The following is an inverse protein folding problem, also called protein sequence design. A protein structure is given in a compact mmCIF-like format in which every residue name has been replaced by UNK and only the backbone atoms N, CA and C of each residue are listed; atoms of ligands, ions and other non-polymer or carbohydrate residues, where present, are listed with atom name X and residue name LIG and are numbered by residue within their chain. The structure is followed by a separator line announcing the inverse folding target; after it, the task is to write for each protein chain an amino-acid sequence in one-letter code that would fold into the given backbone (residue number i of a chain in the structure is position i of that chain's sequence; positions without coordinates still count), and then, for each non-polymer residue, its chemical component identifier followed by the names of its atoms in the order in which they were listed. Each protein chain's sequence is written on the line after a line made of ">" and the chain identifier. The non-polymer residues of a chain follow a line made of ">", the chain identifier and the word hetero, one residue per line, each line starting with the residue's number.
data_IF_411878684732
#
_entry.id   IF_411878684732
#
_cell.length_a   1.000
_cell.length_b   1.000
_cell.length_c   1.000
_cell.angle_alpha   90.00
_cell.angle_beta   90.00
_cell.angle_gamma   90.00
#
_symmetry.space_group_name_H-M   'P 1'
#
loop_
_entity.id
_entity.type
_entity.pdbx_description
1 polymer ?
#
# COMPACT_ATOMS: atom_id res chain seq x y z
N UNK A 1 34.53 -36.19 36.01
CA UNK A 1 34.60 -37.28 34.83
C UNK A 1 34.48 -36.13 34.25
N UNK A 2 35.24 -36.45 33.16
CA UNK A 2 35.94 -35.79 31.36
C UNK A 2 34.82 -36.46 30.59
N UNK A 3 35.06 -35.91 29.42
CA UNK A 3 33.88 -36.37 28.37
C UNK A 3 34.56 -35.49 27.49
N UNK A 4 34.89 -36.55 26.22
CA UNK A 4 35.85 -36.02 24.70
C UNK A 4 34.78 -35.51 24.12
N UNK A 5 35.07 -34.46 23.43
CA UNK A 5 34.38 -33.72 22.09
C UNK A 5 35.37 -34.37 20.94
N UNK A 6 34.64 -35.54 19.36
CA UNK A 6 34.94 -35.48 18.30
C UNK A 6 34.87 -34.86 17.24
N UNK A 7 35.64 -34.26 16.71
CA UNK A 7 35.50 -33.56 15.27
C UNK A 7 36.11 -34.70 14.60
N UNK A 8 34.91 -34.72 13.49
CA UNK A 8 35.12 -35.21 12.39
C UNK A 8 35.19 -34.22 10.64
N UNK A 9 36.49 -34.09 10.20
CA UNK A 9 36.27 -33.24 8.80
C UNK A 9 35.82 -34.30 7.50
N UNK A 10 35.41 -33.97 6.69
CA UNK A 10 34.65 -33.76 5.79
C UNK A 10 35.46 -33.41 4.86
N UNK A 11 36.07 -34.37 3.45
CA UNK A 11 36.67 -33.93 2.25
C UNK A 11 35.41 -33.40 1.59
N UNK A 12 35.53 -31.99 0.66
CA UNK A 12 34.70 -31.97 -0.36
C UNK A 12 35.71 -32.31 -2.07
N UNK A 13 35.02 -32.39 -2.62
CA UNK A 13 35.45 -33.10 -3.76
C UNK A 13 34.67 -31.82 -4.96
N UNK A 14 35.70 -31.21 -5.90
CA UNK A 14 35.18 -30.04 -6.95
C UNK A 14 35.05 -30.49 -7.95
N UNK A 15 33.72 -30.96 -8.74
CA UNK A 15 33.85 -31.57 -10.30
C UNK A 15 33.99 -29.94 -11.01
N UNK A 16 34.50 -30.27 -12.17
CA UNK A 16 34.01 -28.97 -12.73
C UNK A 16 33.47 -29.27 -13.89
N UNK A 17 32.58 -29.08 -13.86
CA UNK A 17 31.71 -29.50 -15.44
C UNK A 17 31.09 -28.00 -16.32
N UNK A 18 31.77 -28.13 -17.39
CA UNK A 18 31.88 -27.34 -18.75
C UNK A 18 30.72 -26.50 -18.95
N UNK A 19 29.95 -25.38 -18.59
CA UNK A 19 28.67 -24.89 -19.54
C UNK A 19 29.04 -24.39 -20.97
N UNK A 20 28.37 -25.35 -21.73
CA UNK A 20 27.99 -24.22 -22.57
C UNK A 20 27.48 -23.21 -22.69
N UNK A 21 27.93 -21.93 -23.13
CA UNK A 21 27.05 -20.98 -23.11
C UNK A 21 26.06 -20.33 -24.39
N UNK A 22 24.67 -20.87 -24.70
CA UNK A 22 24.13 -20.56 -25.61
C UNK A 22 23.13 -19.32 -24.82
N UNK A 23 23.35 -18.21 -25.43
CA UNK A 23 22.99 -17.23 -25.60
C UNK A 23 21.37 -17.51 -26.05
N UNK A 24 20.72 -17.11 -24.56
CA UNK A 24 18.72 -17.16 -24.30
C UNK A 24 18.96 -16.00 -25.20
N UNK A 25 18.25 -15.49 -26.25
CA UNK A 25 17.33 -14.52 -26.72
C UNK A 25 15.99 -13.81 -25.71
N UNK A 26 16.16 -12.74 -25.04
CA UNK A 26 15.73 -11.94 -23.68
C UNK A 26 14.14 -12.21 -24.73
N UNK A 27 13.29 -13.14 -23.99
CA UNK A 27 12.19 -13.18 -23.73
C UNK A 27 11.52 -11.49 -23.33
N UNK A 28 11.07 -10.89 -24.36
CA UNK A 28 10.22 -9.68 -24.03
C UNK A 28 8.75 -10.20 -24.00
N UNK A 29 8.91 -10.62 -22.26
CA UNK A 29 7.41 -10.44 -21.68
C UNK A 29 6.49 -9.07 -22.18
N UNK A 30 5.63 -8.87 -22.95
CA UNK A 30 4.66 -8.25 -23.23
C UNK A 30 3.83 -8.51 -22.40
N UNK A 31 4.12 -7.67 -21.04
CA UNK A 31 2.99 -7.43 -20.29
C UNK A 31 1.55 -6.94 -20.89
N UNK A 32 0.58 -7.55 -20.50
CA UNK A 32 -0.73 -7.62 -20.66
C UNK A 32 -1.09 -6.00 -21.30
N UNK A 33 -1.60 -5.46 -22.19
CA UNK A 33 -1.96 -4.41 -22.05
C UNK A 33 -2.86 -3.67 -21.23
N UNK A 34 -2.19 -3.19 -20.49
CA UNK A 34 -3.68 -2.08 -19.60
C UNK A 34 -4.26 -1.67 -20.12
N UNK A 35 -5.30 -1.52 -19.16
CA UNK A 35 -6.81 -1.47 -19.92
C UNK A 35 -6.81 0.47 -20.19
N UNK A 36 -7.99 0.34 -21.16
CA UNK A 36 -8.52 1.89 -20.86
C UNK A 36 -8.36 2.69 -19.80
N UNK A 37 -7.86 3.64 -19.70
CA UNK A 37 -8.00 4.85 -18.58
C UNK A 37 -8.80 5.89 -19.03
N UNK A 38 -9.78 6.18 -18.60
CA UNK A 38 -10.92 7.12 -18.37
C UNK A 38 -10.73 8.54 -18.20
N UNK A 39 -9.95 8.64 -16.93
CA UNK A 39 -9.57 9.96 -16.28
C UNK A 39 -8.21 9.86 -16.04
N UNK A 40 -7.48 11.63 -16.32
CA UNK A 40 -6.03 12.13 -15.68
C UNK A 40 -6.61 13.24 -14.79
N UNK A 41 -5.55 13.29 -13.57
CA UNK A 41 -5.51 14.14 -12.82
C UNK A 41 -7.11 14.61 -11.80
N UNK A 42 -7.28 15.76 -12.08
CA UNK A 42 -8.37 16.29 -11.65
C UNK A 42 -9.77 15.51 -12.03
N UNK A 43 -10.00 15.08 -13.29
CA UNK A 43 -11.36 14.73 -14.25
C UNK A 43 -10.94 12.89 -13.49
N UNK A 44 -10.26 12.37 -12.92
CA UNK A 44 -10.11 11.81 -11.75
C UNK A 44 -11.09 11.74 -9.90
N UNK A 45 -10.95 13.14 -9.97
CA UNK A 45 -11.15 13.04 -8.34
C UNK A 45 -12.67 12.47 -8.01
N UNK A 46 -12.89 11.99 -6.46
CA UNK A 46 -13.99 11.32 -6.45
C UNK A 46 -14.24 10.36 -7.39
N UNK A 47 -13.71 9.68 -7.89
CA UNK A 47 -14.12 8.28 -8.77
C UNK A 47 -13.01 7.50 -8.61
N UNK A 48 -13.74 5.79 -8.77
CA UNK A 48 -13.38 4.60 -8.29
C UNK A 48 -12.04 4.57 -9.41
N UNK A 49 -11.27 4.09 -8.60
CA UNK A 49 -9.69 3.83 -9.34
C UNK A 49 -10.14 2.22 -10.13
N UNK A 50 -10.58 1.73 -9.91
CA UNK A 50 -10.65 0.19 -10.61
C UNK A 50 -11.32 0.54 -12.16
N UNK A 51 -12.87 1.23 -11.47
CA UNK A 51 -13.70 1.81 -12.36
C UNK A 51 -12.77 2.74 -13.55
N UNK A 52 -12.04 3.33 -12.90
CA UNK A 52 -11.28 4.05 -14.47
C UNK A 52 -9.81 3.88 -15.11
N UNK A 53 -10.06 2.33 -14.45
CA UNK A 53 -8.33 1.64 -15.28
C UNK A 53 -7.49 1.99 -14.52
N UNK A 54 -7.70 2.92 -13.48
CA UNK A 54 -6.03 3.50 -12.61
C UNK A 54 -5.25 2.34 -11.92
N UNK A 55 -5.82 1.19 -11.55
CA UNK A 55 -5.27 0.13 -11.22
C UNK A 55 -4.21 -0.85 -12.06
N UNK A 56 -4.26 -1.15 -12.97
CA UNK A 56 -3.14 -0.94 -13.84
C UNK A 56 -1.99 -0.71 -13.77
N UNK A 57 -1.51 0.34 -13.68
CA UNK A 57 -0.03 0.64 -13.60
C UNK A 57 0.41 1.57 -12.33
N UNK A 58 -0.91 1.02 -11.05
CA UNK A 58 -1.03 1.87 -9.92
C UNK A 58 0.90 1.15 -9.36
N UNK A 59 1.09 1.62 -8.58
CA UNK A 59 2.22 1.35 -7.23
C UNK A 59 1.88 2.05 -5.99
N UNK A 60 2.30 1.19 -4.84
CA UNK A 60 2.23 1.66 -3.73
C UNK A 60 3.65 2.91 -3.46
N UNK A 61 2.81 3.84 -2.83
CA UNK A 61 4.07 4.89 -3.09
C UNK A 61 4.72 4.85 -1.17
N UNK A 62 3.80 4.89 -0.43
CA UNK A 62 4.14 4.41 0.81
C UNK A 62 2.88 3.89 2.05
N UNK A 63 3.09 3.13 2.78
CA UNK A 63 1.93 2.13 3.41
C UNK A 63 2.39 2.48 5.18
N UNK A 64 1.25 1.41 5.95
CA UNK A 64 1.35 1.58 7.20
C UNK A 64 0.85 0.19 7.30
N UNK A 65 1.14 -0.28 8.98
CA UNK A 65 0.42 -1.64 9.30
C UNK A 65 0.00 -0.74 10.75
N UNK A 66 -1.85 -1.36 11.16
CA UNK A 66 -2.64 -1.67 11.89
C UNK A 66 -2.08 -2.51 13.05
N UNK A 67 -1.84 -2.02 13.90
CA UNK A 67 -1.91 -3.32 15.14
C UNK A 67 -3.28 -3.03 15.88
N UNK A 68 -4.14 -4.41 15.56
CA UNK A 68 -5.36 -4.38 16.07
C UNK A 68 -5.38 -5.52 17.21
N UNK A 69 -4.63 -5.56 17.67
CA UNK A 69 -4.49 -6.55 18.86
C UNK A 69 -4.65 -8.44 18.28
N UNK A 70 -5.25 -8.80 17.53
CA UNK A 70 -5.68 -9.91 17.15
C UNK A 70 -4.41 -10.64 16.40
N UNK A 71 -3.59 -10.08 15.85
CA UNK A 71 -1.68 -10.78 15.79
C UNK A 71 -1.77 -10.44 13.82
N UNK A 72 -2.76 -10.29 13.56
CA UNK A 72 -3.54 -9.53 11.69
C UNK A 72 -2.45 -8.82 11.65
N UNK A 73 -1.91 -7.92 10.48
CA UNK A 73 -1.36 -6.47 10.28
C UNK A 73 -2.45 -6.59 9.12
N UNK A 74 -3.24 -5.47 9.29
CA UNK A 74 -3.80 -4.54 8.49
C UNK A 74 -2.92 -3.56 7.54
N UNK A 75 -2.61 -3.95 6.48
CA UNK A 75 -2.19 -2.82 5.68
C UNK A 75 -2.67 -1.90 4.92
N UNK A 76 -2.42 -0.58 5.27
CA UNK A 76 -2.57 0.43 4.46
C UNK A 76 -2.28 0.78 3.50
N UNK A 77 -1.82 1.01 2.61
CA UNK A 77 -1.35 1.51 1.14
C UNK A 77 -1.65 2.53 0.63
N UNK A 78 -1.08 3.92 0.12
CA UNK A 78 -1.20 4.85 -0.33
C UNK A 78 -0.74 4.68 -1.93
N UNK A 79 -1.52 4.35 -3.03
CA UNK A 79 -1.25 4.03 -4.58
C UNK A 79 -1.53 5.30 -5.02
N UNK A 80 -0.88 5.22 -6.17
CA UNK A 80 -0.62 6.34 -7.26
C UNK A 80 -0.56 5.69 -8.76
N UNK A 81 -0.86 6.06 -9.62
CA UNK A 81 -1.08 5.93 -10.99
C UNK A 81 -0.98 6.65 -12.17
N UNK A 82 0.28 6.38 -12.60
CA UNK A 82 1.01 7.26 -13.49
C UNK A 82 0.16 7.81 -14.93
N UNK A 83 -0.32 6.88 -15.43
CA UNK A 83 -1.19 7.06 -16.29
C UNK A 83 -2.67 7.58 -15.91
N UNK A 84 -3.33 7.91 -14.69
CA UNK A 84 -4.17 8.64 -14.32
C UNK A 84 -3.71 9.93 -13.73
N UNK A 85 -2.42 9.69 -13.17
CA UNK A 85 -2.03 11.31 -12.61
C UNK A 85 -2.92 11.40 -11.31
N UNK A 86 -3.05 10.19 -10.38
CA UNK A 86 -4.24 10.18 -9.68
C UNK A 86 -3.65 9.24 -8.31
N UNK A 87 -4.25 10.01 -6.94
CA UNK A 87 -3.68 8.49 -5.94
C UNK A 87 -5.08 8.18 -4.88
N UNK A 88 -5.17 7.47 -4.32
CA UNK A 88 -6.41 6.49 -3.90
C UNK A 88 -5.31 5.78 -2.03
N UNK A 89 -6.02 5.58 -1.42
CA UNK A 89 -5.41 4.95 -0.16
C UNK A 89 -6.18 3.22 -0.44
N UNK A 90 -5.57 2.33 -0.30
CA UNK A 90 -6.32 0.71 -0.29
C UNK A 90 -6.05 0.49 0.77
N UNK A 91 -6.48 -0.32 2.04
CA UNK A 91 -6.61 -1.03 3.26
C UNK A 91 -7.37 -2.23 2.87
N UNK A 92 -6.56 -3.16 3.64
CA UNK A 92 -6.60 -4.37 3.73
C UNK A 92 -7.13 -5.17 5.23
N UNK A 93 -8.02 -5.44 5.11
CA UNK A 93 -8.35 -6.56 6.97
C UNK A 93 -8.62 -7.67 6.68
N UNK A 94 -8.50 -8.62 7.39
CA UNK A 94 -8.91 -9.76 7.57
C UNK A 94 -9.68 -10.30 8.68
N UNK A 95 -9.79 -9.16 9.50
CA UNK A 95 -10.79 -8.54 10.64
C UNK A 95 -12.46 -8.53 10.19
N UNK A 96 -13.11 -9.63 10.72
CA UNK A 96 -14.20 -9.48 10.28
C UNK A 96 -15.13 -8.57 10.98
N UNK A 97 -14.61 -8.28 12.28
CA UNK A 97 -15.62 -7.19 12.92
C UNK A 97 -15.10 -5.93 13.51
N UNK A 98 -13.94 -5.49 12.36
CA UNK A 98 -13.31 -4.41 11.79
C UNK A 98 -14.11 -3.11 11.68
N UNK A 99 -14.37 -2.27 11.93
CA UNK A 99 -14.92 -1.20 11.95
C UNK A 99 -14.11 0.46 12.34
N UNK A 100 -13.64 1.20 11.28
CA UNK A 100 -13.33 2.43 11.07
C UNK A 100 -13.34 3.08 10.34
N UNK A 101 -12.67 4.33 10.03
CA UNK A 101 -12.48 4.77 8.70
C UNK A 101 -11.22 5.18 8.10
N UNK A 102 -11.09 4.81 7.12
CA UNK A 102 -10.40 4.68 5.71
C UNK A 102 -10.26 6.17 5.37
N UNK A 103 -8.85 7.08 5.45
CA UNK A 103 -9.33 8.76 4.85
C UNK A 103 -7.97 9.00 4.16
N UNK A 104 -8.66 9.48 3.21
CA UNK A 104 -7.49 10.15 2.17
C UNK A 104 -7.46 11.81 2.62
N UNK A 105 -6.68 12.20 3.48
CA UNK A 105 -6.59 14.02 3.35
C UNK A 105 -6.65 14.03 2.00
N UNK A 106 -6.61 15.28 1.67
CA UNK A 106 -6.14 16.22 0.34
C UNK A 106 -5.87 17.52 0.73
N UNK A 107 -4.86 18.12 0.22
CA UNK A 107 -4.23 19.38 0.62
C UNK A 107 -4.46 20.56 -0.78
N UNK A 108 -5.00 21.18 -1.25
CA UNK A 108 -4.19 21.85 -2.51
C UNK A 108 -3.44 22.43 -2.18
N UNK A 109 -2.68 22.00 -3.93
CA UNK A 109 -0.93 23.34 -3.35
C UNK A 109 -1.32 24.68 -2.91
N UNK A 110 -0.19 25.04 -2.51
CA UNK A 110 -0.20 26.62 -2.00
C UNK A 110 -1.03 27.12 -0.88
N UNK A 111 -1.65 26.03 0.20
CA UNK A 111 -2.45 26.59 1.21
C UNK A 111 -4.03 26.59 1.48
N UNK A 112 -4.46 25.53 0.51
CA UNK A 112 -5.84 25.86 0.19
C UNK A 112 -6.31 24.76 1.42
N UNK A 113 -7.77 24.70 1.43
CA UNK A 113 -8.36 23.54 3.08
C UNK A 113 -8.29 22.54 3.23
N UNK A 114 -7.76 21.63 3.54
CA UNK A 114 -7.56 20.23 3.46
C UNK A 114 -9.35 19.50 3.50
N UNK A 115 -9.61 18.77 3.04
CA UNK A 115 -10.29 18.01 2.60
C UNK A 115 -10.42 16.36 2.72
N UNK A 116 -11.15 16.01 3.54
CA UNK A 116 -11.10 14.03 3.81
C UNK A 116 -11.90 13.61 2.56
N UNK A 117 -11.54 12.30 2.09
CA UNK A 117 -12.15 11.65 0.73
C UNK A 117 -12.35 10.09 1.58
N UNK A 118 -12.93 10.28 2.56
CA UNK A 118 -13.23 9.04 3.30
C UNK A 118 -14.13 7.75 3.04
N UNK A 119 -14.07 6.60 3.67
CA UNK A 119 -14.52 5.41 3.43
C UNK A 119 -14.44 4.30 4.85
N UNK A 120 -15.92 4.01 4.81
CA UNK A 120 -16.05 3.42 6.17
C UNK A 120 -15.65 1.92 6.12
N UNK A 121 -15.27 1.62 7.01
CA UNK A 121 -14.81 -0.36 6.46
C UNK A 121 -15.31 -0.91 7.63
N UNK A 122 -16.44 -1.64 7.03
CA UNK A 122 -16.85 -2.83 7.62
C UNK A 122 -16.95 -3.89 7.59
N UNK A 123 -15.92 -4.63 8.07
CA UNK A 123 -15.25 -6.03 8.32
C UNK A 123 -14.31 -6.34 7.16
N UNK A 124 -14.04 -7.38 7.17
CA UNK A 124 -13.08 -8.02 6.10
C UNK A 124 -13.39 -7.97 4.96
N UNK A 125 -11.81 -7.31 4.15
CA UNK A 125 -11.96 -6.89 2.88
C UNK A 125 -10.73 -6.18 2.23
N UNK A 126 -11.37 -5.83 1.24
CA UNK A 126 -10.66 -4.74 0.63
C UNK A 126 -11.31 -3.48 0.21
N UNK A 127 -10.84 -2.37 0.88
CA UNK A 127 -10.96 -1.20 0.56
C UNK A 127 -10.59 -0.31 0.11
N UNK A 128 -11.43 0.80 -0.72
CA UNK A 128 -10.72 2.14 -1.22
C UNK A 128 -10.67 3.17 -1.12
N UNK A 129 -10.33 4.15 -0.93
CA UNK A 129 -10.98 5.32 -0.89
C UNK A 129 -10.83 6.07 -2.69
N UNK A 130 -12.11 6.83 -2.60
CA UNK A 130 -12.19 7.24 -4.26
C UNK A 130 -11.06 8.15 -4.26
N UNK A 131 -10.41 8.48 -5.67
CA UNK A 131 -9.13 9.01 -5.84
C UNK A 131 -9.19 10.64 -6.21
N UNK A 132 -8.05 11.30 -5.85
CA UNK A 132 -7.93 12.10 -5.61
C UNK A 132 -6.67 13.09 -6.66
N UNK A 133 -6.35 13.88 -7.05
CA UNK A 133 -5.44 14.40 -8.14
C UNK A 133 -4.25 14.21 -7.11
N UNK A 134 -3.10 13.98 -8.26
CA UNK A 134 -1.56 14.20 -7.49
C UNK A 134 -0.89 15.55 -7.43
N UNK A 135 -1.69 16.32 -8.31
CA UNK A 135 -1.21 17.83 -7.90
C UNK A 135 -2.01 18.02 -6.16
N UNK A 136 -2.00 18.11 -5.54
CA UNK A 136 -2.37 17.49 -4.09
C UNK A 136 -1.74 17.35 -3.40
N UNK A 137 -1.29 17.35 -2.30
CA UNK A 137 -0.68 17.05 -1.39
C UNK A 137 -1.98 16.27 -0.61
N UNK A 138 -1.27 15.01 -0.01
CA UNK A 138 -2.06 13.79 0.42
C UNK A 138 -1.06 13.02 1.55
N UNK A 139 -2.28 12.91 2.69
CA UNK A 139 -1.72 11.94 3.48
C UNK A 139 -3.07 10.65 3.61
N UNK A 140 -2.50 9.75 3.77
CA UNK A 140 -3.79 8.21 3.75
C UNK A 140 -3.64 7.86 5.72
N UNK A 141 -4.77 7.72 5.93
CA UNK A 141 -5.16 7.69 7.52
C UNK A 141 -6.20 6.54 7.70
N UNK A 142 -6.18 5.57 8.55
CA UNK A 142 -7.11 4.74 9.40
C UNK A 142 -6.99 5.36 10.96
N UNK A 143 -8.09 5.65 10.95
CA UNK A 143 -8.84 6.68 12.25
C UNK A 143 -10.11 5.77 12.99
N UNK A 144 -10.64 5.75 13.92
CA UNK A 144 -12.00 4.93 14.39
C UNK A 144 -12.80 6.39 14.31
N UNK A 145 -12.48 7.62 14.19
CA UNK A 145 -13.62 9.13 13.70
C UNK A 145 -13.37 9.14 12.44
N UNK A 146 -12.67 9.01 11.69
CA UNK A 146 -12.71 9.41 10.58
C UNK A 146 -12.30 11.13 10.61
N UNK A 147 -11.32 11.19 11.48
CA UNK A 147 -10.97 12.86 11.81
C UNK A 147 -8.96 12.67 11.47
N UNK A 148 -8.60 13.52 11.73
CA UNK A 148 -7.26 13.43 11.10
C UNK A 148 -6.61 13.29 12.69
N UNK A 149 -5.48 12.26 12.92
CA UNK A 149 -5.47 11.99 14.32
C UNK A 149 -4.06 12.94 15.09
N UNK A 150 -3.34 13.30 13.80
CA UNK A 150 -2.55 14.58 14.19
C UNK A 150 -2.63 16.07 14.82
N UNK A 151 -4.55 15.85 15.01
CA UNK A 151 -4.99 17.39 15.09
C UNK A 151 -5.27 16.92 16.95
N UNK A 152 -4.85 15.91 17.32
CA UNK A 152 -5.09 15.76 18.91
C UNK A 152 -4.65 14.56 19.10
N UNK A 153 -3.54 15.14 20.05
CA UNK A 153 -2.36 14.09 20.82
C UNK A 153 -3.56 12.97 21.90
N UNK A 154 -4.42 13.32 22.61
CA UNK A 154 -4.68 13.35 23.74
C UNK A 154 -5.65 12.20 23.98
N UNK A 155 -6.28 11.56 23.08
CA UNK A 155 -7.11 10.35 23.14
C UNK A 155 -6.24 9.10 23.18
N UNK A 156 -5.89 8.24 24.30
CA UNK A 156 -5.68 6.96 24.15
C UNK A 156 -5.97 6.30 22.99
N UNK A 157 -4.78 5.83 21.79
CA UNK A 157 -5.40 5.10 20.50
C UNK A 157 -5.00 3.60 20.63
N UNK A 158 -5.99 2.82 21.12
CA UNK A 158 -5.80 1.32 20.98
C UNK A 158 -5.62 0.57 19.17
N UNK A 159 -4.28 1.45 19.16
CA UNK A 159 -3.79 0.84 17.72
C UNK A 159 -4.15 1.35 16.39
N UNK A 160 -5.58 1.93 16.35
CA UNK A 160 -5.88 2.58 15.33
C UNK A 160 -5.55 3.81 15.69
N UNK A 161 -5.58 4.79 14.12
CA UNK A 161 -5.25 5.81 14.28
C UNK A 161 -3.52 5.94 13.75
N UNK A 162 -3.60 5.60 12.38
CA UNK A 162 -1.98 5.65 12.01
C UNK A 162 -2.30 6.43 10.45
N UNK A 163 -1.17 7.09 9.68
CA UNK A 163 -0.97 7.72 9.18
C UNK A 163 -0.08 7.41 8.04
N UNK A 164 0.09 7.73 6.82
CA UNK A 164 1.96 7.41 5.80
C UNK A 164 1.81 9.49 6.18
N UNK A 165 2.87 9.50 5.92
CA UNK A 165 3.20 10.92 5.48
C UNK A 165 2.45 11.64 4.75
N UNK A 166 2.68 12.95 5.01
CA UNK A 166 2.26 13.82 3.69
C UNK A 166 3.41 13.51 2.75
N UNK A 167 2.22 13.44 1.66
CA UNK A 167 3.12 13.41 -0.26
C UNK A 167 2.57 14.28 -0.60
#
# INVERSE_FOLDING_TARGET
>A
MMATLGFTATSATIASGSTTSGAAAPEILVGAAAGPVYCSGVTCEGRDAVEMGCVADARAITGFDVIDGTGTKPLGDLNYSAACKAVWGEYQTTNAADRHYIVLFVQPEYGGVERPVTKVVTGAGHWQTAMASWNNSVKFCATSFGIDPDIDKSTKYDGLNVCTRWR
#
